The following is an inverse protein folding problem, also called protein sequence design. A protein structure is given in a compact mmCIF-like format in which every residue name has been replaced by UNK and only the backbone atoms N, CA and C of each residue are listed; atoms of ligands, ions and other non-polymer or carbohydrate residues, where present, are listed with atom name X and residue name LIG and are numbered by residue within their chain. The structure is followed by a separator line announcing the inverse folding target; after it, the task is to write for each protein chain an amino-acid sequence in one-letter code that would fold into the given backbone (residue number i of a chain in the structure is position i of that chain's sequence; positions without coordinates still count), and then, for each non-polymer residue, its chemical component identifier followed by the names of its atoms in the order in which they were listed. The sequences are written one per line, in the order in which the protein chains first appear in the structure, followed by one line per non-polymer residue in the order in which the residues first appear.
data_IF_372506936884
#
_entry.id   IF_372506936884
#
_cell.length_a   1.000
_cell.length_b   1.000
_cell.length_c   1.000
_cell.angle_alpha   90.00
_cell.angle_beta   90.00
_cell.angle_gamma   90.00
#
_symmetry.space_group_name_H-M   'P 1'
#
loop_
_entity.id
_entity.type
_entity.pdbx_description
1 polymer ?
#
# COMPACT_ATOMS: atom_id res chain seq x y z
N UNK A 1 14.43 12.03 -24.45
CA UNK A 1 13.55 11.43 -22.92
C UNK A 1 12.24 12.11 -22.96
N UNK A 2 11.30 12.14 -24.24
CA UNK A 2 10.50 12.76 -23.76
C UNK A 2 9.11 12.70 -22.40
N UNK A 3 8.63 13.58 -22.56
CA UNK A 3 8.17 13.73 -21.91
C UNK A 3 6.31 13.70 -22.03
N UNK A 4 5.31 12.79 -21.57
CA UNK A 4 4.05 12.90 -21.47
C UNK A 4 2.96 12.85 -20.61
N UNK A 5 1.74 13.01 -21.05
CA UNK A 5 0.65 13.06 -20.21
C UNK A 5 -0.31 12.16 -20.08
N UNK A 6 -1.27 11.14 -19.29
CA UNK A 6 -1.69 9.80 -19.25
C UNK A 6 -3.58 10.52 -19.40
N UNK A 7 -3.66 11.72 -18.76
CA UNK A 7 -4.53 12.67 -18.26
C UNK A 7 -5.79 12.53 -19.57
N UNK A 8 -6.91 12.02 -19.25
CA UNK A 8 -8.01 12.03 -20.43
C UNK A 8 -9.03 13.44 -19.82
N UNK A 9 -8.41 13.65 -19.08
CA UNK A 9 -9.37 15.33 -18.64
C UNK A 9 -10.64 15.03 -17.96
N UNK A 10 -11.01 14.18 -17.46
CA UNK A 10 -12.21 13.55 -16.14
C UNK A 10 -11.47 13.92 -14.77
N UNK A 11 -12.58 14.40 -14.12
CA UNK A 11 -12.44 14.95 -12.96
C UNK A 11 -12.43 14.03 -11.75
N UNK A 12 -11.20 14.90 -11.29
CA UNK A 12 -10.79 13.75 -10.06
C UNK A 12 -11.03 14.65 -9.02
N UNK A 13 -11.46 15.84 -8.62
CA UNK A 13 -11.82 16.63 -7.20
C UNK A 13 -13.25 16.97 -7.51
N UNK A 14 -13.74 16.92 -6.16
CA UNK A 14 -15.04 17.74 -6.10
C UNK A 14 -15.00 18.84 -4.12
N UNK A 15 -15.04 19.87 -4.71
CA UNK A 15 -15.32 20.68 -3.77
C UNK A 15 -16.59 20.89 -3.35
N UNK A 16 -16.61 20.57 -1.97
CA UNK A 16 -18.12 20.65 -1.47
C UNK A 16 -18.53 22.11 -1.34
N UNK A 17 -17.71 22.99 -0.84
CA UNK A 17 -18.17 24.41 -0.31
C UNK A 17 -18.79 25.25 -1.54
N UNK A 18 -18.37 24.95 -2.91
CA UNK A 18 -18.92 25.68 -3.77
C UNK A 18 -19.50 24.76 -5.08
N UNK A 19 -19.37 23.57 -4.42
CA UNK A 19 -20.33 22.34 -5.18
C UNK A 19 -19.69 22.34 -6.36
N UNK A 20 -18.49 22.54 -7.04
CA UNK A 20 -17.63 22.54 -8.45
C UNK A 20 -16.93 21.00 -8.55
N UNK A 21 -16.81 20.63 -9.65
CA UNK A 21 -15.92 19.61 -10.03
C UNK A 21 -14.39 20.46 -10.64
N UNK A 22 -13.22 19.60 -10.46
CA UNK A 22 -12.35 20.04 -11.04
C UNK A 22 -11.44 19.06 -11.54
N UNK A 23 -10.70 18.86 -12.41
CA UNK A 23 -9.38 17.86 -13.01
C UNK A 23 -7.95 18.74 -12.46
N UNK A 24 -7.39 18.22 -11.18
CA UNK A 24 -6.53 18.78 -10.69
C UNK A 24 -5.36 17.68 -10.25
N UNK A 25 -5.57 16.88 -10.60
CA UNK A 25 -4.45 15.62 -10.49
C UNK A 25 -3.64 15.06 -11.59
N UNK A 26 -2.72 15.45 -11.99
CA UNK A 26 -1.87 14.59 -13.26
C UNK A 26 -0.95 13.77 -12.84
N UNK A 27 -0.87 12.70 -13.95
CA UNK A 27 -0.58 11.60 -14.12
C UNK A 27 0.20 11.80 -15.70
N UNK A 28 1.74 11.83 -15.49
CA UNK A 28 3.34 12.03 -16.23
C UNK A 28 3.63 10.55 -16.65
N UNK A 29 4.11 10.48 -17.83
CA UNK A 29 5.05 8.96 -17.94
C UNK A 29 6.48 9.65 -19.18
N UNK A 30 7.04 8.71 -19.88
CA UNK A 30 7.69 8.64 -21.02
C UNK A 30 6.85 8.53 -21.84
N UNK A 31 7.06 9.33 -22.59
CA UNK A 31 6.51 9.23 -24.35
C UNK A 31 5.90 7.99 -24.92
N UNK A 32 7.18 6.92 -24.43
CA UNK A 32 7.07 5.61 -24.85
C UNK A 32 5.92 4.48 -23.88
N UNK A 33 6.08 4.92 -22.72
CA UNK A 33 5.19 4.09 -22.16
C UNK A 33 3.46 4.69 -22.13
N UNK A 34 3.23 5.74 -22.79
CA UNK A 34 1.86 6.54 -22.51
C UNK A 34 0.84 5.52 -23.25
N UNK A 35 1.09 4.42 -24.26
CA UNK A 35 0.49 3.31 -24.78
C UNK A 35 0.00 2.70 -23.75
N UNK A 36 0.96 2.26 -23.00
CA UNK A 36 1.08 0.68 -22.02
C UNK A 36 0.06 1.15 -20.53
N UNK A 37 -0.54 2.00 -20.64
CA UNK A 37 -1.12 2.26 -19.50
C UNK A 37 -3.04 2.77 -20.28
N UNK A 38 -3.95 2.37 -19.43
CA UNK A 38 -5.30 2.66 -19.73
C UNK A 38 -5.25 3.44 -18.19
N UNK A 39 -6.16 4.70 -18.74
CA UNK A 39 -6.10 6.42 -17.77
C UNK A 39 -7.61 5.99 -17.26
N UNK A 40 -7.85 5.90 -16.19
CA UNK A 40 -9.51 6.30 -15.80
C UNK A 40 -9.44 7.05 -14.35
N UNK A 41 -10.43 7.63 -13.51
CA UNK A 41 -10.98 8.28 -12.50
C UNK A 41 -11.93 7.18 -11.91
N UNK A 42 -11.75 6.45 -11.13
CA UNK A 42 -12.67 5.91 -10.21
C UNK A 42 -14.10 6.81 -9.72
N UNK A 43 -15.14 5.88 -9.67
CA UNK A 43 -16.73 6.42 -9.89
C UNK A 43 -16.91 6.74 -7.83
N UNK A 44 -15.81 6.19 -6.78
CA UNK A 44 -16.36 5.97 -5.99
C UNK A 44 -15.68 7.13 -5.65
N UNK A 45 -15.66 7.76 -4.38
CA UNK A 45 -15.45 9.15 -3.34
C UNK A 45 -15.27 8.11 -2.10
N UNK A 46 -13.87 7.47 -1.64
CA UNK A 46 -13.56 6.54 -0.17
C UNK A 46 -13.44 7.96 0.36
N UNK A 47 -14.82 8.62 0.90
CA UNK A 47 -14.28 9.72 2.25
C UNK A 47 -13.60 10.67 1.77
N UNK A 48 -13.13 10.85 0.61
CA UNK A 48 -12.20 12.19 0.19
C UNK A 48 -12.20 12.67 -0.60
N UNK A 49 -12.32 14.15 -0.52
CA UNK A 49 -12.85 15.24 -1.88
C UNK A 49 -12.59 15.35 -3.20
N UNK A 50 -11.17 14.21 -3.23
CA UNK A 50 -10.52 13.32 -4.78
C UNK A 50 -10.88 12.26 -4.75
N UNK A 51 -11.19 12.21 -6.21
CA UNK A 51 -11.63 10.92 -6.58
C UNK A 51 -10.25 10.26 -7.36
N UNK A 52 -9.72 9.14 -7.01
CA UNK A 52 -8.64 8.55 -7.16
C UNK A 52 -8.04 8.24 -8.74
N UNK A 53 -7.30 8.25 -9.38
CA UNK A 53 -6.73 7.94 -10.89
C UNK A 53 -6.65 6.25 -10.32
N UNK A 54 -7.02 5.52 -11.50
CA UNK A 54 -6.10 4.10 -11.84
C UNK A 54 -5.78 3.94 -13.43
N UNK A 55 -4.45 3.81 -13.00
CA UNK A 55 -3.59 3.45 -14.17
C UNK A 55 -3.15 2.17 -14.22
N UNK A 56 -3.89 1.13 -15.11
CA UNK A 56 -3.86 0.02 -15.59
C UNK A 56 -3.06 -0.39 -16.51
N UNK A 57 -2.24 -0.89 -16.44
CA UNK A 57 -1.35 -1.84 -17.17
C UNK A 57 -1.95 -2.27 -18.47
N UNK A 58 -1.69 -2.48 -20.01
CA UNK A 58 -2.35 -2.65 -20.96
C UNK A 58 -1.82 -3.91 -21.02
N UNK A 59 -0.22 -4.31 -20.44
CA UNK A 59 0.43 -5.37 -20.28
C UNK A 59 0.21 -6.21 -19.42
N UNK A 60 -0.39 -7.45 -19.66
CA UNK A 60 -0.13 -9.28 -18.64
C UNK A 60 1.71 -8.72 -17.94
N UNK A 61 1.38 -8.06 -17.22
CA UNK A 61 3.03 -8.45 -16.75
C UNK A 61 2.79 -9.52 -15.68
N UNK A 62 3.81 -10.90 -15.26
CA UNK A 62 3.64 -11.79 -14.39
C UNK A 62 3.69 -11.15 -13.33
N UNK A 63 2.26 -10.86 -12.98
CA UNK A 63 2.32 -10.51 -11.15
C UNK A 63 3.45 -11.12 -10.32
N UNK A 64 4.73 -10.59 -9.79
CA UNK A 64 5.44 -11.16 -9.08
C UNK A 64 4.75 -11.76 -7.79
N UNK A 65 4.80 -12.94 -7.85
CA UNK A 65 3.75 -13.60 -6.10
C UNK A 65 4.14 -13.40 -5.25
N UNK A 66 4.53 -11.67 -4.34
CA UNK A 66 4.89 -11.48 -3.09
C UNK A 66 4.30 -12.20 -2.33
N UNK A 67 5.32 -12.94 -1.77
CA UNK A 67 5.12 -14.07 -0.52
C UNK A 67 3.55 -13.06 0.39
N UNK A 68 2.67 -14.14 0.40
CA UNK A 68 1.83 -13.77 1.72
C UNK A 68 1.89 -14.35 2.87
N UNK A 69 1.53 -13.78 4.07
CA UNK A 69 1.45 -14.08 5.31
C UNK A 69 0.30 -15.69 5.21
N UNK A 70 0.41 -16.97 5.46
CA UNK A 70 -0.40 -17.74 5.82
C UNK A 70 -0.84 -17.88 7.45
N UNK A 71 -1.68 -16.86 7.46
CA UNK A 71 -2.39 -16.78 9.10
C UNK A 71 -3.46 -17.99 9.48
N UNK A 72 -3.37 -18.62 8.36
CA UNK A 72 -4.26 -19.92 8.68
C UNK A 72 -3.48 -21.13 9.27
N UNK A 73 -1.78 -21.16 8.82
CA UNK A 73 -0.96 -21.60 9.62
C UNK A 73 0.04 -21.05 10.54
N UNK A 74 -0.42 -19.83 11.06
CA UNK A 74 0.33 -19.28 12.07
C UNK A 74 0.56 -20.23 13.17
N UNK A 75 1.66 -19.93 14.07
CA UNK A 75 2.14 -20.88 15.40
C UNK A 75 1.68 -19.55 16.36
N UNK A 76 0.32 -19.08 16.33
CA UNK A 76 -0.44 -18.08 17.33
C UNK A 76 0.00 -18.45 18.64
N UNK A 77 0.15 -19.13 19.15
CA UNK A 77 0.96 -19.42 20.41
C UNK A 77 2.47 -19.15 20.61
N UNK A 78 3.15 -19.67 19.72
CA UNK A 78 4.65 -18.88 19.65
C UNK A 78 4.56 -16.87 19.60
N UNK A 79 3.52 -16.92 18.72
CA UNK A 79 3.48 -15.33 18.56
C UNK A 79 3.44 -15.07 19.93
N UNK A 80 2.13 -15.12 20.58
CA UNK A 80 1.84 -14.85 21.91
C UNK A 80 2.75 -14.73 22.88
N UNK A 81 4.02 -15.45 23.30
CA UNK A 81 5.10 -15.82 23.99
C UNK A 81 6.11 -15.19 23.14
N UNK A 82 6.65 -14.77 22.22
CA UNK A 82 7.32 -13.75 21.58
C UNK A 82 6.93 -12.55 22.12
N UNK A 83 5.39 -11.88 22.00
CA UNK A 83 5.06 -11.00 22.42
C UNK A 83 4.51 -10.10 23.72
N UNK A 84 5.08 -11.46 24.73
CA UNK A 84 4.67 -10.88 26.33
C UNK A 84 5.48 -10.06 26.13
N UNK A 85 5.12 -8.97 26.91
CA UNK A 85 5.35 -7.63 27.45
C UNK A 85 6.96 -7.95 28.59
N UNK A 86 8.01 -7.96 28.27
CA UNK A 86 8.88 -8.06 29.45
C UNK A 86 9.48 -6.91 30.05
N UNK A 87 9.11 -5.68 29.30
CA UNK A 87 9.43 -4.63 30.27
C UNK A 87 8.25 -3.35 30.18
N UNK A 88 8.34 -2.99 31.22
CA UNK A 88 7.02 -2.37 31.88
C UNK A 88 7.21 -0.84 31.01
N UNK A 89 6.28 -0.10 30.39
CA UNK A 89 6.48 1.48 29.93
C UNK A 89 7.04 2.38 30.79
N UNK A 90 6.93 2.01 32.07
CA UNK A 90 7.72 3.03 33.15
C UNK A 90 9.51 2.95 32.56
N UNK A 91 10.06 1.64 32.31
CA UNK A 91 11.27 1.53 32.38
C UNK A 91 11.77 2.23 30.92
N UNK A 92 11.15 3.01 29.96
CA UNK A 92 11.34 3.85 29.05
C UNK A 92 11.63 5.12 29.10
N UNK A 93 12.69 5.69 28.75
CA UNK A 93 12.57 7.19 29.23
C UNK A 93 11.88 8.22 28.11
N UNK A 94 11.40 7.60 26.84
CA UNK A 94 10.81 8.56 26.02
C UNK A 94 9.49 7.80 25.09
N UNK A 95 8.43 7.93 24.61
CA UNK A 95 7.69 7.00 24.30
C UNK A 95 7.76 6.39 22.65
N UNK A 96 9.16 7.13 21.81
CA UNK A 96 9.41 7.01 20.50
C UNK A 96 10.37 5.24 20.94
N UNK A 97 10.94 5.46 22.15
CA UNK A 97 12.05 4.33 22.12
C UNK A 97 10.69 2.88 22.56
N UNK A 98 9.73 2.91 23.62
CA UNK A 98 8.73 2.11 23.64
C UNK A 98 8.09 1.76 22.03
N UNK A 99 7.99 2.94 21.54
CA UNK A 99 7.19 2.22 19.90
C UNK A 99 8.09 1.44 19.23
N UNK A 100 9.39 1.77 19.18
CA UNK A 100 10.58 0.89 18.50
C UNK A 100 10.88 0.01 19.19
N UNK A 101 10.97 -0.43 20.58
CA UNK A 101 10.89 -1.87 20.70
C UNK A 101 9.80 -2.60 20.75
N UNK A 102 8.52 -1.84 20.66
CA UNK A 102 7.06 -2.73 20.92
C UNK A 102 7.06 -3.24 19.38
N UNK A 103 7.72 -2.30 18.26
CA UNK A 103 7.62 -2.36 16.60
C UNK A 103 8.53 -3.64 16.28
N UNK A 104 9.71 -3.30 16.64
CA UNK A 104 10.35 -4.45 16.60
C UNK A 104 10.40 -6.40 16.92
N UNK A 105 9.47 -5.94 18.44
CA UNK A 105 8.99 -7.33 19.11
C UNK A 105 8.31 -7.74 17.93
N UNK A 106 7.05 -6.98 18.08
CA UNK A 106 5.89 -7.24 16.64
C UNK A 106 6.33 -8.00 15.84
N UNK A 107 7.71 -6.91 14.78
CA UNK A 107 8.02 -7.20 13.45
C UNK A 107 8.60 -8.82 13.84
N UNK A 108 9.81 -9.32 14.18
CA UNK A 108 10.11 -10.32 14.86
C UNK A 108 9.55 -11.66 15.22
N UNK A 109 8.79 -11.37 16.38
CA UNK A 109 7.25 -12.23 16.24
C UNK A 109 6.86 -12.60 15.23
N UNK A 110 6.36 -12.17 14.52
CA UNK A 110 5.52 -11.66 13.32
C UNK A 110 5.83 -13.23 12.17
N UNK A 111 7.64 -12.50 12.14
CA UNK A 111 8.89 -13.52 11.01
C UNK A 111 8.45 -14.85 11.53
N UNK A 112 8.89 -15.12 13.05
CA UNK A 112 8.95 -16.40 13.31
C UNK A 112 8.11 -17.13 13.37
N UNK A 113 6.42 -16.63 13.59
CA UNK A 113 5.51 -17.70 13.89
C UNK A 113 4.95 -17.72 12.78
N UNK A 114 4.83 -16.84 12.01
CA UNK A 114 3.65 -16.78 10.53
C UNK A 114 4.65 -17.36 9.30
N UNK A 115 4.37 -18.81 8.52
CA UNK A 115 4.66 -19.07 6.96
C UNK A 115 4.76 -17.87 6.03
N UNK A 116 5.31 -17.76 5.10
CA UNK A 116 5.17 -16.57 4.33
C UNK A 116 4.84 -17.94 3.13
N UNK A 117 4.27 -17.79 1.88
CA UNK A 117 4.10 -18.74 0.63
C UNK A 117 5.42 -18.54 -0.23
N UNK A 118 5.86 -19.41 -0.64
CA UNK A 118 7.25 -19.39 -1.55
C UNK A 118 6.38 -18.23 -2.85
N UNK A 119 7.38 -17.12 -3.08
CA UNK A 119 7.06 -16.63 -4.28
C UNK A 119 7.85 -17.60 -5.23
N UNK A 120 6.74 -17.93 -5.92
CA UNK A 120 6.97 -18.55 -7.68
C UNK A 120 7.67 -17.34 -8.57
N UNK A 121 8.16 -17.31 -9.57
CA UNK A 121 8.45 -16.72 -10.48
C UNK A 121 7.77 -17.63 -11.47
N UNK A 122 6.63 -17.77 -12.14
CA UNK A 122 6.48 -18.59 -13.63
C UNK A 122 7.75 -18.14 -14.66
N UNK A 123 8.00 -18.83 -15.13
CA UNK A 123 9.15 -18.87 -16.08
C UNK A 123 8.59 -19.16 -17.30
#
# INVERSE_FOLDING_TARGET
MDLGILNTGDITHYHIQTNTTTAVDLSLGSADSLLDFEWRVTDDFRRCDHYPILLSSLEVLPTPQIPRWRLDKADWDLFKELTKVVKCTEEFPFVDEVVEYSGIRLGCAGHCSNPRTSGFVAR
#
